data_IF_235392659053
#
_entry.id   IF_235392659053
#
_cell.length_a   1.000
_cell.length_b   1.000
_cell.length_c   1.000
_cell.angle_alpha   90.00
_cell.angle_beta   90.00
_cell.angle_gamma   90.00
#
_symmetry.space_group_name_H-M   'P 1'
#
loop_
_entity.id
_entity.type
_entity.pdbx_description
1 polymer ?
#
# COMPACT_ATOMS: atom_id res chain seq x y z
N UNK A 1 7.69 -6.84 74.49
CA UNK A 1 7.56 -7.86 73.67
C UNK A 1 6.71 -6.89 72.48
N UNK A 2 5.54 -6.86 73.07
CA UNK A 2 4.44 -5.87 71.67
C UNK A 2 5.32 -5.31 70.62
N UNK A 3 6.31 -4.12 70.95
CA UNK A 3 6.91 -3.65 70.66
C UNK A 3 7.43 -4.18 68.96
N UNK A 4 7.82 -5.41 69.13
CA UNK A 4 8.67 -5.99 68.40
C UNK A 4 7.57 -6.52 67.55
N UNK A 5 6.32 -7.10 67.75
CA UNK A 5 5.19 -7.92 66.56
C UNK A 5 4.55 -6.62 65.99
N UNK A 6 5.10 -5.17 66.39
CA UNK A 6 3.99 -4.27 65.63
C UNK A 6 4.96 -4.03 64.54
N UNK A 7 6.28 -3.89 64.70
CA UNK A 7 7.33 -3.36 64.31
C UNK A 7 7.82 -4.73 62.38
N UNK A 8 7.00 -6.05 63.33
CA UNK A 8 7.50 -7.21 62.28
C UNK A 8 5.97 -7.40 61.09
N UNK A 9 4.90 -6.70 61.41
CA UNK A 9 3.63 -6.27 60.59
C UNK A 9 3.67 -5.75 59.63
N UNK A 10 4.48 -4.72 59.87
CA UNK A 10 5.04 -3.57 58.99
C UNK A 10 5.66 -3.76 57.65
N UNK A 11 6.34 -5.03 57.66
CA UNK A 11 7.50 -5.82 57.34
C UNK A 11 6.59 -6.14 55.61
N UNK A 12 5.14 -6.54 56.11
CA UNK A 12 4.02 -7.16 55.32
C UNK A 12 3.60 -6.72 54.18
N UNK A 13 3.81 -5.38 54.19
CA UNK A 13 3.70 -4.62 53.26
C UNK A 13 3.75 -4.36 51.16
N UNK A 14 3.39 -5.44 51.26
CA UNK A 14 3.96 -5.95 50.11
C UNK A 14 3.93 -4.53 48.41
N UNK A 15 4.97 -4.62 48.19
CA UNK A 15 5.35 -3.77 46.81
C UNK A 15 4.16 -4.00 46.50
N UNK A 16 3.13 -3.10 46.31
CA UNK A 16 1.97 -3.95 45.15
C UNK A 16 2.82 -3.36 43.58
N UNK A 17 2.67 -4.31 42.56
CA UNK A 17 3.42 -4.25 41.30
C UNK A 17 3.06 -2.98 41.03
N UNK A 18 3.54 -1.68 40.31
CA UNK A 18 2.84 -0.61 40.41
C UNK A 18 2.24 -0.62 38.86
N UNK A 19 0.84 -0.99 38.93
CA UNK A 19 -0.27 -1.47 38.40
C UNK A 19 -1.76 -1.10 38.63
N UNK A 20 -2.33 -0.11 37.79
CA UNK A 20 -3.94 -0.27 38.40
C UNK A 20 -4.57 -1.24 37.59
N UNK A 21 -5.13 -2.16 38.70
CA UNK A 21 -6.29 -3.06 38.71
C UNK A 21 -7.86 -3.03 38.40
N UNK A 22 -8.44 -3.22 37.50
CA UNK A 22 -10.21 -2.77 37.52
C UNK A 22 -10.53 -4.62 37.05
N UNK A 23 -11.05 -4.48 38.19
CA UNK A 23 -11.74 -5.80 38.95
C UNK A 23 -10.29 -7.33 38.67
N UNK A 24 -8.98 -6.92 39.06
CA UNK A 24 -8.42 -7.70 39.20
C UNK A 24 -7.01 -7.19 40.37
N UNK A 25 -6.68 -8.25 41.31
CA UNK A 25 -6.16 -7.94 42.57
C UNK A 25 -4.79 -7.71 42.63
N UNK A 26 -4.01 -8.58 41.28
CA UNK A 26 -2.70 -8.76 41.30
C UNK A 26 -2.55 -7.96 39.66
N UNK A 27 -2.53 -6.74 39.24
CA UNK A 27 -2.23 -6.22 38.24
C UNK A 27 -1.03 -6.33 37.83
N UNK A 28 -0.59 -6.92 36.13
CA UNK A 28 0.35 -7.96 35.62
C UNK A 28 1.22 -6.49 34.58
N UNK A 29 -0.03 -5.40 34.34
CA UNK A 29 0.64 -4.43 33.61
C UNK A 29 0.41 -2.72 34.25
N UNK A 30 0.82 -1.88 33.95
CA UNK A 30 0.45 -0.41 34.71
C UNK A 30 -1.18 -0.16 34.37
N UNK A 31 -1.98 -0.92 33.84
CA UNK A 31 -3.43 -1.19 33.33
C UNK A 31 -3.77 -2.48 33.27
N UNK A 32 -4.55 -3.01 34.16
CA UNK A 32 -5.05 -4.42 33.77
C UNK A 32 -6.53 -4.25 34.04
N UNK A 33 -6.98 -5.25 32.94
CA UNK A 33 -8.48 -5.30 33.03
C UNK A 33 -9.03 -6.73 33.56
N UNK A 34 -9.37 -6.78 34.28
CA UNK A 34 -9.39 -8.41 34.87
C UNK A 34 -10.90 -9.18 34.08
N UNK A 35 -11.05 -10.54 34.00
CA UNK A 35 -11.84 -11.32 32.98
C UNK A 35 -13.22 -10.98 32.69
N UNK A 36 -14.07 -10.07 34.05
CA UNK A 36 -15.54 -9.81 34.05
C UNK A 36 -15.25 -8.15 33.59
N UNK A 37 -14.57 -7.78 33.55
CA UNK A 37 -14.64 -6.52 33.07
C UNK A 37 -15.06 -5.92 31.92
N UNK A 38 -16.16 -4.87 31.33
CA UNK A 38 -16.52 -4.69 30.42
C UNK A 38 -16.01 -4.29 29.47
N UNK A 39 -16.57 -3.77 28.63
CA UNK A 39 -15.35 -2.85 27.34
C UNK A 39 -15.30 -1.10 28.12
N UNK A 40 -14.03 -0.82 27.22
CA UNK A 40 -13.12 0.20 27.64
C UNK A 40 -14.16 1.12 26.70
N UNK A 41 -14.79 2.45 27.47
CA UNK A 41 -15.01 3.67 27.09
C UNK A 41 -13.99 4.29 26.95
N UNK A 42 -13.71 5.30 25.61
CA UNK A 42 -12.98 6.60 25.66
C UNK A 42 -13.55 7.69 24.92
N UNK A 43 -13.97 8.64 25.73
CA UNK A 43 -14.80 9.87 25.46
C UNK A 43 -14.48 10.70 24.65
N UNK A 44 -13.04 10.94 24.64
CA UNK A 44 -12.27 11.61 23.21
C UNK A 44 -12.21 11.06 22.00
N UNK A 45 -12.68 9.93 22.04
CA UNK A 45 -13.12 9.20 20.98
C UNK A 45 -14.70 9.03 20.10
N UNK A 46 -15.58 9.59 21.20
CA UNK A 46 -16.87 9.36 21.00
C UNK A 46 -17.05 10.49 19.61
N UNK A 47 -18.11 9.97 18.81
CA UNK A 47 -18.44 11.33 17.73
C UNK A 47 -18.68 12.61 17.57
N UNK A 48 -18.44 12.96 19.13
CA UNK A 48 -19.09 14.32 19.35
C UNK A 48 -17.48 15.16 19.65
N UNK A 49 -16.36 14.59 19.88
CA UNK A 49 -15.03 15.01 20.46
C UNK A 49 -14.04 14.15 19.50
N UNK A 50 -14.21 13.44 18.49
CA UNK A 50 -13.33 12.98 17.47
C UNK A 50 -13.75 13.44 15.70
N UNK A 51 -12.83 13.78 15.43
CA UNK A 51 -13.10 14.28 13.89
C UNK A 51 -13.59 12.92 13.11
N UNK A 52 -12.59 11.93 13.04
CA UNK A 52 -12.59 10.67 12.72
C UNK A 52 -13.83 10.31 13.04
N UNK A 53 -14.24 10.06 13.86
CA UNK A 53 -15.45 9.36 14.31
C UNK A 53 -16.71 9.81 13.39
N UNK A 54 -17.00 9.41 12.80
CA UNK A 54 -18.61 9.79 11.75
C UNK A 54 -19.83 9.35 12.60
N UNK A 55 -19.69 8.79 13.95
CA UNK A 55 -20.76 8.26 14.10
C UNK A 55 -21.83 6.94 13.74
N UNK A 56 -23.02 7.01 13.96
CA UNK A 56 -23.54 5.98 13.43
C UNK A 56 -23.14 4.68 14.42
N UNK A 57 -24.00 3.43 13.32
CA UNK A 57 -23.66 2.15 14.13
C UNK A 57 -22.03 1.62 13.24
N UNK A 58 -21.59 2.63 12.88
CA UNK A 58 -19.72 2.22 12.16
C UNK A 58 -19.05 1.90 13.23
N UNK A 59 -18.02 1.37 13.06
CA UNK A 59 -17.00 0.59 13.75
C UNK A 59 -15.83 1.18 12.93
N UNK A 60 -14.93 1.88 14.00
CA UNK A 60 -13.62 2.29 13.95
C UNK A 60 -12.17 1.91 14.27
N UNK A 61 -11.65 2.03 13.04
CA UNK A 61 -9.96 0.77 13.71
C UNK A 61 -9.72 2.03 15.01
N UNK A 62 -9.60 1.36 16.02
CA UNK A 62 -8.03 1.86 16.93
C UNK A 62 -6.83 2.02 16.68
N UNK A 63 -5.77 2.92 16.84
CA UNK A 63 -4.60 3.40 15.99
C UNK A 63 -3.82 4.02 17.27
N UNK A 64 -2.68 3.70 17.26
CA UNK A 64 -1.63 4.44 18.15
C UNK A 64 -0.69 5.22 17.08
N UNK A 65 -0.86 6.49 17.46
CA UNK A 65 0.02 7.48 16.73
C UNK A 65 1.92 7.53 17.42
N UNK A 66 2.76 8.18 16.85
CA UNK A 66 3.96 8.19 17.28
C UNK A 66 4.36 8.52 18.45
N UNK A 67 3.60 8.89 19.79
CA UNK A 67 3.99 9.43 20.76
C UNK A 67 3.12 8.40 21.74
N UNK A 68 2.29 7.70 21.17
CA UNK A 68 1.65 6.60 21.88
C UNK A 68 0.12 6.69 22.23
N UNK A 69 -0.44 7.86 21.54
CA UNK A 69 -1.98 7.99 21.92
C UNK A 69 -2.81 7.09 21.42
N UNK A 70 -4.13 6.84 21.83
CA UNK A 70 -5.22 6.39 20.77
C UNK A 70 -5.74 7.31 19.85
N UNK A 71 -5.61 7.28 18.77
CA UNK A 71 -6.43 8.20 18.11
C UNK A 71 -7.52 6.91 16.87
N UNK A 72 -8.31 7.48 16.52
CA UNK A 72 -9.31 6.97 14.81
C UNK A 72 -8.60 7.96 13.96
N UNK A 73 -7.24 9.08 13.70
CA UNK A 73 -6.97 9.16 12.19
C UNK A 73 -6.20 7.96 11.71
N UNK A 74 -6.60 7.85 10.65
CA UNK A 74 -5.89 7.40 9.62
C UNK A 74 -5.07 8.07 8.88
N UNK A 75 -3.87 8.05 8.84
CA UNK A 75 -2.97 8.92 8.32
C UNK A 75 -2.17 7.89 7.17
N UNK A 76 -2.86 7.63 5.63
CA UNK A 76 -1.88 6.98 4.73
C UNK A 76 -0.73 8.19 4.49
N UNK A 77 0.19 7.31 4.07
CA UNK A 77 1.51 7.85 3.15
C UNK A 77 1.83 8.31 1.93
N UNK A 78 0.24 7.66 1.33
CA UNK A 78 0.42 8.95 0.06
C UNK A 78 -1.71 8.68 -0.37
N UNK A 79 -1.70 10.04 -0.97
CA UNK A 79 -2.57 10.12 -1.27
C UNK A 79 -4.32 9.39 -0.50
N UNK A 80 -4.46 10.48 -0.07
CA UNK A 80 -5.56 10.40 1.38
C UNK A 80 -6.89 10.59 0.81
N UNK A 81 -6.87 11.54 -0.17
CA UNK A 81 -8.35 12.70 -0.49
C UNK A 81 -9.28 11.42 -1.81
N UNK A 82 -9.03 10.87 -2.17
CA UNK A 82 -9.60 10.18 -3.29
C UNK A 82 -9.64 10.70 -4.47
N UNK A 83 -8.78 11.93 -4.66
CA UNK A 83 -8.54 12.59 -6.14
C UNK A 83 -7.72 11.67 -7.25
N UNK A 84 -7.63 11.80 -8.18
CA UNK A 84 -7.10 10.84 -9.08
C UNK A 84 -5.47 11.26 -8.49
N UNK A 85 -4.99 9.93 -8.15
CA UNK A 85 -3.30 9.65 -7.54
C UNK A 85 -2.40 9.90 -8.36
N UNK A 86 -2.65 9.72 -9.90
CA UNK A 86 -1.51 9.73 -10.54
C UNK A 86 -2.02 10.47 -11.95
N UNK A 87 -1.37 11.47 -12.57
CA UNK A 87 -1.28 12.38 -13.93
C UNK A 87 -0.50 11.73 -14.92
N UNK A 88 -1.35 11.91 -15.98
CA UNK A 88 0.06 11.55 -16.82
C UNK A 88 0.82 12.96 -17.18
N UNK A 89 0.28 13.67 -17.15
CA UNK A 89 1.18 14.65 -17.46
C UNK A 89 2.02 15.50 -16.10
N UNK A 90 2.58 14.87 -15.04
CA UNK A 90 2.81 15.00 -13.99
C UNK A 90 4.26 14.09 -13.99
N UNK A 91 3.50 12.74 -14.21
CA UNK A 91 4.59 11.83 -13.97
C UNK A 91 5.90 11.97 -15.17
N UNK A 92 7.22 11.70 -14.53
CA UNK A 92 8.55 11.58 -15.28
C UNK A 92 8.30 10.73 -15.84
N UNK A 93 7.71 9.72 -16.19
CA UNK A 93 7.15 8.68 -17.68
C UNK A 93 5.83 8.28 -17.92
N UNK A 94 4.97 8.62 -17.92
CA UNK A 94 3.68 8.13 -18.69
C UNK A 94 3.51 7.26 -19.76
N UNK A 95 4.93 6.81 -20.75
CA UNK A 95 4.86 5.79 -21.53
C UNK A 95 5.88 4.83 -21.60
N UNK A 96 5.05 3.59 -22.16
CA UNK A 96 6.22 2.34 -22.46
C UNK A 96 6.28 2.05 -23.95
N UNK A 97 7.31 2.16 -24.70
CA UNK A 97 7.13 1.86 -26.24
C UNK A 97 8.14 0.71 -26.73
N UNK A 98 7.34 -0.47 -27.19
CA UNK A 98 8.14 -1.29 -28.08
C UNK A 98 8.19 -0.68 -29.70
N UNK A 99 9.06 -0.75 -30.26
CA UNK A 99 9.50 -0.60 -31.48
C UNK A 99 8.91 -1.95 -32.34
N UNK A 100 8.73 -1.61 -33.43
CA UNK A 100 8.41 -2.78 -33.95
C UNK A 100 9.62 -3.62 -34.91
N UNK A 101 10.01 -4.77 -34.92
CA UNK A 101 11.05 -5.44 -34.92
C UNK A 101 11.89 -5.59 -33.93
N UNK A 102 11.26 -4.99 -32.55
CA UNK A 102 12.17 -5.13 -31.10
C UNK A 102 12.83 -6.20 -30.53
N UNK A 103 14.05 -6.53 -30.49
CA UNK A 103 14.91 -8.16 -30.04
C UNK A 103 14.30 -9.03 -29.31
N UNK A 104 13.69 -8.46 -28.12
CA UNK A 104 12.81 -9.41 -27.06
C UNK A 104 11.43 -9.14 -27.19
N UNK A 105 10.90 -7.88 -27.77
CA UNK A 105 9.28 -7.52 -27.69
C UNK A 105 9.13 -7.51 -25.83
N UNK A 106 9.89 -7.01 -25.34
CA UNK A 106 10.05 -6.73 -23.81
C UNK A 106 10.12 -5.65 -23.63
N UNK A 107 9.53 -4.51 -23.25
CA UNK A 107 9.59 -3.16 -22.60
C UNK A 107 9.52 -2.68 -21.39
N UNK A 108 9.91 -1.88 -20.62
CA UNK A 108 9.69 -1.44 -19.00
C UNK A 108 10.54 0.03 -19.06
N UNK A 109 9.31 0.77 -18.14
CA UNK A 109 9.52 1.93 -18.03
C UNK A 109 9.10 2.16 -16.24
N UNK A 110 10.09 3.39 -15.60
CA UNK A 110 9.63 3.89 -14.15
C UNK A 110 8.90 4.85 -14.78
N UNK A 111 7.52 4.70 -14.17
CA UNK A 111 6.45 5.67 -13.90
C UNK A 111 6.33 6.53 -12.88
N UNK A 112 6.98 6.50 -11.63
CA UNK A 112 7.18 6.98 -10.52
C UNK A 112 7.82 6.72 -9.58
N UNK A 113 8.33 7.00 -8.80
CA UNK A 113 8.75 6.46 -7.27
C UNK A 113 8.87 7.43 -6.00
N UNK A 114 8.94 6.48 -4.69
CA UNK A 114 8.22 7.03 -3.93
C UNK A 114 9.40 6.68 -2.63
N UNK A 115 9.56 7.61 -1.46
CA UNK A 115 10.28 7.57 -0.60
C UNK A 115 10.11 7.41 0.39
N UNK A 116 10.03 6.31 1.22
CA UNK A 116 9.38 6.29 2.71
C UNK A 116 11.15 5.77 3.98
N UNK A 117 10.52 6.80 5.09
CA UNK A 117 11.72 6.49 6.07
C UNK A 117 10.97 5.18 6.98
N UNK A 118 11.78 4.04 7.84
CA UNK A 118 11.11 3.91 8.41
C UNK A 118 12.51 3.66 9.75
N UNK A 119 11.96 3.86 11.00
CA UNK A 119 12.54 3.87 12.13
C UNK A 119 12.77 2.38 12.96
N UNK A 120 11.93 1.42 12.29
CA UNK A 120 12.08 0.00 12.88
C UNK A 120 11.41 -0.98 11.57
N UNK A 121 12.18 -2.26 12.00
CA UNK A 121 11.02 -3.51 10.99
C UNK A 121 9.74 -3.41 10.66
N UNK A 122 9.24 -3.06 9.34
CA UNK A 122 7.73 -2.51 9.00
C UNK A 122 7.15 -3.53 7.88
N UNK A 123 6.21 -3.37 7.97
CA UNK A 123 5.54 -4.24 6.70
C UNK A 123 4.51 -2.98 6.27
N UNK A 124 4.84 -2.81 4.50
CA UNK A 124 4.67 -1.83 3.94
C UNK A 124 3.54 -2.16 2.83
N UNK A 125 2.08 -1.76 3.24
CA UNK A 125 1.43 -2.28 2.36
C UNK A 125 0.75 -1.35 1.41
N UNK A 126 1.42 -1.65 -0.03
CA UNK A 126 0.57 -0.82 -1.08
C UNK A 126 -0.66 -1.27 -2.46
N UNK A 127 -1.33 -0.10 -2.01
CA UNK A 127 -2.74 -0.55 -3.22
C UNK A 127 -2.53 0.66 -4.40
N UNK A 128 -3.02 -0.11 -5.26
CA UNK A 128 -2.82 0.58 -6.61
C UNK A 128 -4.00 -0.08 -7.36
N UNK A 129 -4.76 0.88 -8.16
CA UNK A 129 -5.17 1.20 -9.60
C UNK A 129 -5.03 2.02 -10.41
N UNK A 130 -3.93 1.34 -11.61
CA UNK A 130 -3.74 2.14 -12.22
C UNK A 130 -4.11 1.89 -13.99
N UNK A 131 -4.48 3.24 -14.27
CA UNK A 131 -5.44 2.94 -15.83
C UNK A 131 -4.27 3.17 -16.59
N UNK A 132 -4.08 2.15 -18.16
CA UNK A 132 -3.67 2.84 -18.99
C UNK A 132 -4.45 2.01 -20.31
N UNK A 133 -4.29 3.09 -21.19
CA UNK A 133 -4.92 2.83 -22.98
C UNK A 133 -3.80 2.21 -23.74
N UNK A 134 -3.86 1.37 -24.98
CA UNK A 134 -2.66 1.07 -25.74
C UNK A 134 -2.69 1.22 -27.11
N UNK A 135 -2.06 1.88 -27.55
CA UNK A 135 -1.99 2.23 -29.00
C UNK A 135 -0.69 1.39 -29.55
N UNK A 136 -0.52 1.62 -31.63
CA UNK A 136 0.62 1.44 -31.69
C UNK A 136 1.86 1.98 -31.76
N UNK A 137 1.90 3.39 -31.77
CA UNK A 137 2.73 4.18 -31.42
C UNK A 137 2.38 5.18 -30.38
N UNK A 138 3.31 6.15 -30.26
CA UNK A 138 3.38 7.14 -29.83
C UNK A 138 2.28 8.60 -30.34
N UNK A 139 2.22 8.10 -31.49
CA UNK A 139 0.78 9.40 -31.97
C UNK A 139 -0.86 8.87 -32.13
N UNK A 140 -0.98 7.85 -30.76
CA UNK A 140 -2.00 7.07 -30.61
C UNK A 140 -2.59 6.43 -31.30
N UNK A 141 -2.15 6.06 -32.75
CA UNK A 141 -2.71 5.16 -33.44
C UNK A 141 -3.26 3.79 -33.47
N UNK A 142 -4.42 3.21 -34.10
CA UNK A 142 -5.10 2.32 -33.37
C UNK A 142 -4.46 1.17 -33.95
N UNK A 143 -4.15 -0.32 -32.91
CA UNK A 143 -3.83 -1.32 -33.38
C UNK A 143 -4.48 -2.00 -33.94
N UNK A 144 -4.50 -2.49 -35.38
CA UNK A 144 -4.92 -3.40 -36.05
C UNK A 144 -4.67 -5.17 -36.54
N UNK A 145 -3.63 -5.29 -35.51
CA UNK A 145 -2.57 -6.39 -36.57
C UNK A 145 -3.43 -7.46 -35.59
N UNK A 146 -4.50 -7.67 -34.82
CA UNK A 146 -4.98 -8.50 -34.06
C UNK A 146 -3.93 -9.66 -33.25
N UNK A 147 -3.23 -9.14 -33.01
CA UNK A 147 -2.61 -9.69 -31.84
C UNK A 147 -1.96 -9.46 -30.54
N UNK A 148 -1.63 -10.03 -29.62
CA UNK A 148 -2.15 -9.92 -28.00
C UNK A 148 -1.11 -9.45 -27.59
N UNK A 149 -1.14 -8.31 -26.78
CA UNK A 149 -0.63 -7.89 -25.94
C UNK A 149 -0.35 -8.20 -24.16
N UNK A 150 0.63 -8.56 -23.71
CA UNK A 150 0.63 -7.95 -22.24
C UNK A 150 0.84 -6.99 -21.45
N UNK A 151 0.52 -6.13 -20.77
CA UNK A 151 0.29 -5.28 -20.28
C UNK A 151 0.62 -5.25 -18.65
N UNK A 152 1.79 -4.86 -17.86
CA UNK A 152 2.17 -5.53 -16.61
C UNK A 152 2.36 -3.99 -16.01
N UNK A 153 1.80 -4.32 -14.59
CA UNK A 153 2.29 -3.03 -13.66
C UNK A 153 2.73 -4.13 -12.63
N UNK A 154 3.68 -3.13 -11.96
CA UNK A 154 4.44 -3.87 -10.98
C UNK A 154 5.30 -2.67 -9.86
N UNK A 155 6.43 -3.09 -8.74
CA UNK A 155 6.85 -2.31 -8.12
C UNK A 155 8.42 -2.74 -7.62
N UNK A 156 9.19 -2.21 -7.37
CA UNK A 156 10.45 -2.53 -6.92
C UNK A 156 10.90 -1.58 -5.74
N UNK A 157 11.92 -2.41 -4.45
CA UNK A 157 12.12 -1.75 -3.61
C UNK A 157 13.34 -1.44 -3.87
N UNK A 158 14.39 -0.08 -3.59
CA UNK A 158 15.32 0.61 -4.02
C UNK A 158 15.76 -0.01 -5.34
N UNK A 159 17.21 -0.46 -5.92
CA UNK A 159 17.76 -0.90 -6.91
C UNK A 159 17.53 -2.62 -6.68
N UNK A 160 16.26 -3.34 -6.30
CA UNK A 160 16.03 -4.85 -5.95
C UNK A 160 16.02 -5.09 -7.22
N UNK A 161 15.80 -6.05 -7.56
CA UNK A 161 15.19 -6.91 -9.18
C UNK A 161 14.10 -7.64 -8.95
N UNK A 162 13.53 -7.93 -7.83
CA UNK A 162 12.43 -8.62 -7.15
C UNK A 162 11.20 -7.91 -7.91
N UNK A 163 10.28 -8.14 -8.18
CA UNK A 163 8.69 -7.23 -8.81
C UNK A 163 7.67 -7.63 -7.36
N UNK A 164 7.32 -7.21 -6.94
CA UNK A 164 6.26 -6.61 -5.88
C UNK A 164 4.81 -6.41 -6.62
N UNK A 165 3.76 -6.70 -6.47
CA UNK A 165 2.47 -6.64 -6.07
C UNK A 165 2.13 -6.64 -7.91
N UNK A 166 2.59 -7.36 -8.51
CA UNK A 166 2.50 -7.94 -9.84
C UNK A 166 0.97 -7.36 -10.35
N UNK A 167 0.47 -7.37 -11.72
CA UNK A 167 -0.68 -7.51 -12.39
C UNK A 167 -0.94 -6.96 -13.39
N UNK A 168 -1.15 -7.97 -14.31
CA UNK A 168 -1.26 -8.16 -15.70
C UNK A 168 -2.56 -8.34 -16.16
N UNK A 169 -2.66 -7.38 -17.83
CA UNK A 169 -3.78 -7.12 -18.82
C UNK A 169 -3.80 -7.92 -20.00
N UNK A 170 -4.22 -8.42 -20.62
CA UNK A 170 -3.73 -9.02 -22.12
C UNK A 170 -4.80 -8.66 -23.10
N UNK A 171 -4.30 -7.60 -24.12
CA UNK A 171 -5.22 -6.43 -25.09
C UNK A 171 -5.08 -6.87 -26.03
N UNK A 172 -6.11 -6.72 -26.88
CA UNK A 172 -5.88 -7.36 -28.74
C UNK A 172 -6.45 -6.68 -29.17
N UNK A 173 -6.49 -6.10 -30.04
CA UNK A 173 -6.86 -4.99 -30.78
C UNK A 173 -6.89 -5.06 -32.20
N UNK A 174 -7.78 -4.17 -33.10
CA UNK A 174 -7.68 -4.79 -34.59
C UNK A 174 -9.05 -5.69 -34.91
N UNK A 175 -9.74 -5.66 -33.96
CA UNK A 175 -11.61 -6.33 -34.52
C UNK A 175 -12.20 -4.73 -34.43
N UNK A 176 -13.61 -5.25 -35.36
CA UNK A 176 -14.64 -4.32 -35.24
C UNK A 176 -15.32 -4.15 -33.14
N UNK A 177 -14.98 -5.74 -32.95
CA UNK A 177 -15.60 -5.78 -31.31
C UNK A 177 -14.41 -5.39 -30.40
N UNK A 178 -13.38 -5.04 -30.35
CA UNK A 178 -12.34 -4.61 -29.91
C UNK A 178 -12.62 -3.47 -28.70
N UNK A 179 -12.51 -3.59 -27.16
CA UNK A 179 -13.15 -2.94 -26.76
C UNK A 179 -11.39 -1.66 -26.75
N UNK A 180 -12.11 -0.36 -26.72
CA UNK A 180 -10.71 1.26 -26.75
C UNK A 180 -10.94 1.74 -25.04
N UNK A 181 -10.01 2.72 -24.95
CA UNK A 181 -10.21 2.96 -24.03
C UNK A 181 -9.80 2.96 -22.44
N UNK A 182 -9.59 3.40 -21.57
CA UNK A 182 -8.75 2.95 -20.53
C UNK A 182 -9.46 1.52 -19.86
N UNK A 183 -8.08 0.67 -19.46
CA UNK A 183 -7.87 -0.06 -18.92
C UNK A 183 -7.01 -0.20 -17.71
N UNK A 184 -7.34 -0.71 -16.35
CA UNK A 184 -6.77 -0.95 -15.45
C UNK A 184 -6.11 -1.91 -14.48
N UNK A 185 -4.98 -1.75 -13.77
CA UNK A 185 -4.00 -2.92 -13.77
C UNK A 185 -4.07 -2.55 -11.95
N UNK A 186 -4.74 -3.41 -10.74
CA UNK A 186 -5.01 -2.98 -9.63
C UNK A 186 -4.67 -4.39 -8.78
N UNK A 187 -3.60 -4.47 -7.89
CA UNK A 187 -2.87 -4.61 -6.74
C UNK A 187 -3.15 -4.10 -5.42
N UNK A 188 -2.79 -5.24 -4.55
CA UNK A 188 -2.60 -5.19 -3.20
C UNK A 188 -1.57 -5.97 -3.02
N UNK A 189 -0.39 -5.53 -2.46
CA UNK A 189 1.07 -6.19 -1.93
C UNK A 189 1.59 -5.50 -0.45
N UNK A 190 1.24 -6.95 0.15
CA UNK A 190 2.64 -6.39 1.38
C UNK A 190 4.20 -6.47 1.32
N UNK A 191 5.02 -5.84 1.69
CA UNK A 191 6.58 -5.28 1.62
C UNK A 191 7.00 -6.11 3.06
N UNK A 192 7.81 -6.77 3.26
CA UNK A 192 8.30 -6.62 4.79
C UNK A 192 9.99 -5.48 4.40
N UNK A 193 9.69 -4.88 5.28
CA UNK A 193 11.12 -3.82 5.40
C UNK A 193 11.94 -3.68 6.47
N UNK A 194 12.72 -5.06 6.10
CA UNK A 194 13.68 -6.03 7.26
C UNK A 194 14.15 -4.76 8.82
N UNK A 195 14.32 -3.46 8.05
CA UNK A 195 15.35 -2.85 9.21
C UNK A 195 15.07 -1.00 9.13
N UNK A 196 15.57 -0.50 9.90
CA UNK A 196 15.28 0.69 10.23
C UNK A 196 16.16 1.47 8.91
N UNK A 197 15.44 2.51 7.84
CA UNK A 197 16.27 3.16 6.90
C UNK A 197 15.39 3.66 5.87
N UNK A 198 15.72 4.27 4.94
CA UNK A 198 15.50 4.87 3.79
C UNK A 198 15.01 3.83 2.50
N UNK A 199 13.66 3.70 2.24
CA UNK A 199 13.07 2.85 1.24
C UNK A 199 12.78 3.38 -0.32
N UNK A 200 12.80 3.09 -1.39
CA UNK A 200 12.79 3.80 -2.45
C UNK A 200 11.62 3.04 -2.88
N UNK A 201 10.37 3.36 -3.31
CA UNK A 201 9.61 2.37 -4.06
C UNK A 201 9.65 2.57 -5.89
N UNK A 202 9.58 1.94 -6.24
CA UNK A 202 9.73 2.09 -7.64
C UNK A 202 8.64 1.77 -8.27
N UNK A 203 7.79 2.26 -9.31
CA UNK A 203 6.72 1.81 -9.84
C UNK A 203 6.86 1.48 -10.99
N UNK A 204 6.42 0.84 -11.60
CA UNK A 204 6.74 0.19 -13.41
C UNK A 204 5.91 0.09 -14.14
N UNK A 205 5.40 0.22 -15.51
CA UNK A 205 4.75 -0.11 -16.48
C UNK A 205 5.48 -0.86 -17.41
N UNK A 206 4.97 -2.08 -17.87
CA UNK A 206 5.90 -2.86 -19.00
C UNK A 206 4.72 -3.62 -19.29
N UNK A 207 5.16 -3.63 -20.95
CA UNK A 207 4.40 -4.01 -22.09
C UNK A 207 5.30 -4.95 -22.82
N UNK A 208 4.90 -6.41 -23.32
CA UNK A 208 5.22 -7.56 -24.04
C UNK A 208 4.29 -7.55 -24.78
N UNK A 209 4.81 -7.60 -26.08
CA UNK A 209 4.42 -8.19 -27.22
C UNK A 209 5.31 -9.13 -28.41
N UNK A 210 5.98 -9.63 -27.78
CA UNK A 210 6.92 -10.61 -28.29
C UNK A 210 5.78 -12.11 -28.71
N UNK A 211 6.16 -12.02 -30.02
CA UNK A 211 5.23 -13.66 -30.64
C UNK A 211 5.61 -14.47 -30.52
N UNK A 212 7.12 -14.84 -30.27
CA UNK A 212 7.58 -16.31 -30.26
C UNK A 212 8.81 -16.32 -29.16
N UNK A 213 8.78 -17.24 -28.58
CA UNK A 213 9.85 -17.09 -27.06
C UNK A 213 11.22 -17.39 -27.74
N UNK A 214 11.96 -17.52 -29.28
CA UNK A 214 12.71 -18.08 -29.39
C UNK A 214 13.10 -16.92 -30.87
N UNK A 215 12.64 -16.43 -31.49
CA UNK A 215 12.45 -16.01 -32.79
C UNK A 215 13.07 -13.91 -32.29
N UNK A 216 14.41 -13.59 -32.52
CA UNK A 216 14.59 -12.42 -32.62
C UNK A 216 13.85 -11.49 -33.12
N UNK A 217 13.75 -10.33 -32.83
CA UNK A 217 12.94 -9.33 -33.63
C UNK A 217 11.76 -9.00 -34.16
N UNK A 218 11.48 -10.09 -33.47
CA UNK A 218 9.51 -10.20 -33.50
C UNK A 218 8.61 -9.15 -32.33
N UNK A 219 9.45 -8.71 -31.70
CA UNK A 219 8.44 -7.27 -30.96
C UNK A 219 7.86 -6.26 -32.04
N UNK A 220 6.33 -6.59 -31.56
CA UNK A 220 5.31 -5.72 -32.51
C UNK A 220 5.09 -4.48 -31.92
N UNK A 221 5.33 -3.53 -32.51
CA UNK A 221 4.83 -1.95 -32.42
C UNK A 221 3.94 -1.42 -31.36
N UNK A 222 4.15 -1.33 -30.21
CA UNK A 222 3.06 -0.98 -28.84
C UNK A 222 3.58 0.13 -27.77
N UNK A 223 2.49 1.27 -28.15
CA UNK A 223 3.09 1.83 -26.88
C UNK A 223 1.97 2.37 -26.15
N UNK A 224 2.04 2.08 -25.09
CA UNK A 224 0.99 2.01 -23.76
C UNK A 224 1.30 3.26 -23.34
N UNK A 225 0.46 3.98 -22.85
CA UNK A 225 0.01 5.23 -21.94
C UNK A 225 -0.67 4.98 -20.86
N UNK A 226 0.20 5.26 -19.67
CA UNK A 226 -0.69 5.00 -17.98
C UNK A 226 -1.01 6.24 -17.63
N UNK A 227 -1.91 6.40 -16.56
CA UNK A 227 -2.26 7.11 -15.86
C UNK A 227 -2.98 8.34 -16.38
N UNK A 228 -4.05 7.80 -17.55
CA UNK A 228 -4.97 8.73 -17.93
C UNK A 228 -6.32 8.83 -17.64
N UNK A 229 -6.84 8.09 -16.56
CA UNK A 229 -8.23 7.50 -16.14
C UNK A 229 -8.04 7.78 -14.45
N UNK A 230 -9.08 7.54 -14.06
CA UNK A 230 -8.98 8.13 -12.49
C UNK A 230 -8.12 6.83 -11.96
N UNK A 231 -7.17 7.19 -10.94
CA UNK A 231 -5.78 6.43 -10.48
C UNK A 231 -6.35 6.26 -8.94
N UNK A 232 -6.12 5.04 -8.38
CA UNK A 232 -6.07 5.42 -6.98
C UNK A 232 -4.13 4.57 -6.99
N UNK A 233 -3.65 5.29 -5.72
CA UNK A 233 -2.86 4.80 -4.98
C UNK A 233 -2.84 5.04 -3.56
N UNK A 234 -2.31 3.86 -2.50
CA UNK A 234 -2.73 3.93 -1.31
C UNK A 234 -0.88 3.41 -1.01
N UNK A 235 -0.13 4.01 0.09
CA UNK A 235 0.91 3.46 1.09
C UNK A 235 0.31 3.44 2.38
N UNK A 236 0.97 2.07 3.29
CA UNK A 236 0.53 2.53 4.42
C UNK A 236 1.21 1.55 5.34
N UNK A 237 2.46 1.88 6.37
CA UNK A 237 3.43 1.40 6.90
C UNK A 237 2.55 0.67 8.02
N UNK A 238 2.38 -0.11 8.55
CA UNK A 238 2.40 -1.21 9.39
C UNK A 238 3.69 -1.97 10.28
#
# INVERSE_FOLDING_TARGET
>A
NYVYIFLLINHFIFSQTPGVGINESTPEQALHLGSSTGTIRIDGLNNSNDLYNGGGTNTYPLLVDELGNLTLEFIPLYNSNGSDALDHLTLPSASVTILNGDNDGIESGELFNFTINTNRTSILEVKYDVSFEVFLDATESAISDKKARRINTYFKVNAGTRQYGVSSKCYNGGSTDSETGNYFNSCTSYINLPATGTYTIRFYGEVSSGIYRNDPNTGLATCVKFARGNDSLLFRLH
#
